data_IF_549150404326
#
_entry.id   IF_549150404326
#
_cell.length_a   1.000
_cell.length_b   1.000
_cell.length_c   1.000
_cell.angle_alpha   90.00
_cell.angle_beta   90.00
_cell.angle_gamma   90.00
#
_symmetry.space_group_name_H-M   'P 1'
#
loop_
_entity.id
_entity.type
_entity.pdbx_description
1 polymer ?
#
# COMPACT_ATOMS: atom_id res chain seq x y z
N UNK A 1 -9.41 11.90 8.97
CA UNK A 1 -7.72 11.09 8.34
C UNK A 1 -7.84 9.93 9.64
N UNK A 2 -7.68 8.80 8.63
CA UNK A 2 -7.61 7.17 8.76
C UNK A 2 -6.65 6.58 8.46
N UNK A 3 -5.43 6.23 9.18
CA UNK A 3 -4.70 5.03 8.96
C UNK A 3 -4.54 3.78 8.91
N UNK A 4 -4.04 2.82 8.29
CA UNK A 4 -4.14 1.35 8.48
C UNK A 4 -2.97 1.14 8.10
N UNK A 5 -2.46 -0.01 8.68
CA UNK A 5 -1.43 -0.65 8.42
C UNK A 5 -1.29 -1.77 7.24
N UNK A 6 -0.97 -1.72 6.29
CA UNK A 6 -0.73 -2.94 5.13
C UNK A 6 0.13 -3.95 5.61
N UNK A 7 -0.42 -5.30 5.68
CA UNK A 7 0.41 -6.11 6.10
C UNK A 7 0.44 -7.49 4.67
N UNK A 8 1.68 -7.88 4.30
CA UNK A 8 1.65 -8.80 3.09
C UNK A 8 2.25 -9.96 3.53
N UNK A 9 1.80 -11.15 4.14
CA UNK A 9 2.26 -12.17 4.44
C UNK A 9 2.88 -12.19 6.11
N UNK A 10 1.94 -11.21 6.84
CA UNK A 10 2.37 -11.30 8.34
C UNK A 10 3.42 -9.89 8.41
N UNK A 11 3.89 -9.55 7.41
CA UNK A 11 5.14 -8.71 7.05
C UNK A 11 4.50 -7.03 7.01
N UNK A 12 5.25 -6.18 7.72
CA UNK A 12 4.52 -4.98 7.52
C UNK A 12 4.97 -4.39 6.37
N UNK A 13 4.14 -4.09 5.47
CA UNK A 13 4.21 -3.73 4.00
C UNK A 13 4.26 -1.99 3.49
N UNK A 14 3.49 -1.77 4.59
CA UNK A 14 3.45 0.13 4.00
C UNK A 14 2.03 0.70 5.05
N UNK A 15 2.12 1.59 5.03
CA UNK A 15 0.89 2.40 5.62
C UNK A 15 0.18 3.28 4.56
N UNK A 16 -1.32 2.63 4.58
CA UNK A 16 -2.47 3.20 3.81
C UNK A 16 -3.48 4.45 4.66
N UNK A 17 -3.29 5.23 3.96
CA UNK A 17 -4.20 6.70 4.90
C UNK A 17 -4.78 7.42 3.87
N UNK A 18 -6.51 7.09 4.51
CA UNK A 18 -7.37 7.62 3.89
C UNK A 18 -7.76 9.35 4.59
N UNK A 19 -7.18 10.35 3.67
CA UNK A 19 -7.61 11.71 3.56
C UNK A 19 -8.57 12.08 4.02
N UNK A 20 -9.30 13.08 4.73
CA UNK A 20 -10.25 13.67 5.06
C UNK A 20 -10.64 13.91 3.71
N UNK A 21 -10.15 14.21 2.54
CA UNK A 21 -10.69 14.74 1.30
C UNK A 21 -11.30 13.85 0.22
N UNK A 22 -11.44 12.34 0.84
CA UNK A 22 -11.50 11.06 0.23
C UNK A 22 -10.87 10.51 -0.90
N UNK A 23 -9.41 10.73 -0.82
CA UNK A 23 -8.29 10.67 -1.47
C UNK A 23 -7.54 9.34 -0.26
N UNK A 24 -6.64 8.24 -0.81
CA UNK A 24 -6.13 7.39 -0.55
C UNK A 24 -5.10 7.28 -0.51
N UNK A 25 -3.74 7.73 0.05
CA UNK A 25 -2.95 7.70 -0.37
C UNK A 25 -1.80 6.42 0.70
N UNK A 26 -0.81 5.99 -0.25
CA UNK A 26 -0.39 4.23 0.14
C UNK A 26 1.17 4.82 0.00
N UNK A 27 1.84 4.32 1.24
CA UNK A 27 3.62 4.66 1.45
C UNK A 27 4.02 3.00 1.65
N UNK A 28 4.76 2.55 1.07
CA UNK A 28 5.48 1.22 1.05
C UNK A 28 6.54 1.74 2.82
N UNK A 29 6.86 1.08 3.36
CA UNK A 29 7.44 0.90 4.52
C UNK A 29 9.34 1.02 3.64
N UNK A 30 9.76 1.56 4.07
CA UNK A 30 11.24 1.69 3.84
C UNK A 30 12.28 0.00 3.44
N UNK A 31 11.79 -0.17 5.07
CA UNK A 31 12.46 -1.65 5.06
C UNK A 31 11.71 -2.39 4.36
N UNK A 32 10.76 -2.78 3.57
CA UNK A 32 10.06 -3.61 3.13
C UNK A 32 10.23 -3.46 1.15
N UNK A 33 10.55 -2.11 1.28
CA UNK A 33 11.25 -1.46 -0.32
C UNK A 33 12.39 -2.53 -0.79
N UNK A 34 13.33 -2.29 0.83
CA UNK A 34 14.85 -3.01 0.42
C UNK A 34 14.68 -4.40 0.38
N UNK A 35 13.94 -4.81 1.38
CA UNK A 35 13.92 -6.33 1.91
C UNK A 35 13.21 -6.97 0.73
N UNK A 36 12.32 -6.79 0.02
CA UNK A 36 10.71 -7.10 -0.74
C UNK A 36 10.71 -6.30 -2.46
N UNK A 37 12.33 -5.77 -3.00
CA UNK A 37 11.72 -4.93 -3.97
C UNK A 37 11.26 -5.42 -5.27
N UNK A 38 11.33 -6.61 -5.41
CA UNK A 38 10.09 -7.72 -6.24
C UNK A 38 8.88 -8.51 -6.02
N UNK A 39 8.57 -8.04 -4.86
CA UNK A 39 7.38 -8.53 -4.54
C UNK A 39 5.83 -8.43 -4.90
N UNK A 40 5.63 -7.12 -5.48
CA UNK A 40 4.72 -6.68 -5.95
C UNK A 40 4.72 -7.38 -7.28
N UNK A 41 3.97 -8.15 -7.42
CA UNK A 41 3.63 -8.51 -8.89
C UNK A 41 2.35 -8.34 -9.71
N UNK A 42 1.09 -7.59 -8.99
CA UNK A 42 0.21 -6.75 -9.37
C UNK A 42 0.46 -5.71 -10.20
N UNK A 43 0.77 -5.96 -11.29
CA UNK A 43 1.07 -4.73 -12.45
C UNK A 43 0.75 -3.28 -12.37
N UNK A 44 0.24 -2.66 -11.24
CA UNK A 44 -0.14 -0.94 -10.92
C UNK A 44 0.56 -0.81 -9.64
N UNK A 45 1.10 -1.31 -9.34
CA UNK A 45 1.36 -0.51 -7.79
C UNK A 45 3.20 -1.72 -7.39
N UNK A 46 4.26 -0.89 -8.37
CA UNK A 46 5.47 -1.83 -8.03
C UNK A 46 5.97 -1.25 -6.77
N UNK A 47 6.72 -1.78 -5.90
CA UNK A 47 7.50 -1.74 -4.70
C UNK A 47 8.41 -0.47 -4.81
N UNK A 48 8.35 0.85 -4.23
CA UNK A 48 8.95 1.64 -4.03
C UNK A 48 9.34 2.84 -3.18
N UNK A 49 9.98 3.85 -2.85
CA UNK A 49 10.01 4.83 -2.00
C UNK A 49 8.75 5.57 -2.34
N UNK A 50 7.89 5.52 -3.57
CA UNK A 50 7.39 6.94 -3.89
C UNK A 50 5.70 6.35 -3.11
N UNK A 51 4.80 7.29 -2.69
CA UNK A 51 3.68 7.60 -2.33
C UNK A 51 2.82 7.58 -3.32
N UNK A 52 2.47 6.45 -3.45
CA UNK A 52 0.79 6.14 -4.48
C UNK A 52 -0.42 7.03 -4.08
N UNK A 53 -0.98 7.92 -5.19
CA UNK A 53 -2.09 8.80 -4.74
C UNK A 53 -3.40 8.23 -5.38
N UNK A 54 -4.66 8.11 -4.87
CA UNK A 54 -5.78 8.14 -5.77
C UNK A 54 -7.12 8.65 -5.27
N UNK A 55 -7.77 8.99 -5.70
CA UNK A 55 -9.35 9.37 -5.39
C UNK A 55 -10.27 7.72 -5.27
N UNK A 56 -9.95 6.38 -5.08
CA UNK A 56 -10.55 5.80 -4.50
C UNK A 56 -9.52 4.34 -4.10
N UNK A 57 -10.13 3.93 -3.52
CA UNK A 57 -8.82 2.65 -2.46
C UNK A 57 -7.97 1.70 -3.69
N UNK A 58 -7.23 1.60 -3.89
CA UNK A 58 -6.63 0.76 -4.48
C UNK A 58 -6.66 -1.01 -4.85
N UNK A 59 -7.25 -1.00 -5.88
CA UNK A 59 -8.17 -2.76 -6.35
C UNK A 59 -7.61 -4.02 -5.39
N UNK A 60 -6.07 -3.67 -5.37
CA UNK A 60 -5.30 -4.89 -4.10
C UNK A 60 -6.00 -4.70 -2.40
N UNK A 61 -6.54 -3.87 -2.52
CA UNK A 61 -7.38 -3.57 -0.71
C UNK A 61 -8.37 -3.50 -1.01
N UNK A 62 -9.32 -3.86 -2.18
CA UNK A 62 -10.33 -3.96 -2.20
C UNK A 62 -10.70 -5.82 -2.52
N UNK A 63 -10.09 -6.61 -2.05
CA UNK A 63 -10.46 -8.10 -2.28
C UNK A 63 -10.29 -8.45 -0.91
N UNK A 64 -11.26 -10.16 -0.84
CA UNK A 64 -11.41 -10.65 0.39
C UNK A 64 -9.84 -11.20 0.66
N UNK A 65 -9.66 -10.72 2.15
CA UNK A 65 -8.05 -11.45 2.41
C UNK A 65 -9.43 -12.47 2.85
N UNK A 66 -8.74 -14.31 1.79
CA UNK A 66 -8.86 -15.27 2.41
C UNK A 66 -8.16 -16.30 2.88
#
# INVERSE_FOLDING_TARGET
MREAIVKYNNIKAGILTEENSGKYVFVYDEMYVQTYPKQFSTFKLPVTTRSYRGKRLFPFFDGPIT
#
